data_IF_478975773041
#
_entry.id   IF_478975773041
#
_cell.length_a   1.000
_cell.length_b   1.000
_cell.length_c   1.000
_cell.angle_alpha   90.00
_cell.angle_beta   90.00
_cell.angle_gamma   90.00
#
_symmetry.space_group_name_H-M   'P 1'
#
loop_
_entity.id
_entity.type
_entity.pdbx_description
1 polymer ?
#
# COMPACT_ATOMS: atom_id res chain seq x y z
N UNK A 1 33.40 -15.27 29.91
CA UNK A 1 33.89 -14.51 29.19
C UNK A 1 32.36 -13.46 29.66
N UNK A 2 32.95 -12.48 30.74
CA UNK A 2 32.16 -11.35 30.61
C UNK A 2 31.48 -11.04 29.32
N UNK A 3 30.60 -10.89 29.03
CA UNK A 3 30.14 -10.09 27.62
C UNK A 3 30.43 -8.28 27.92
N UNK A 4 31.08 -7.69 27.76
CA UNK A 4 31.48 -6.13 27.44
C UNK A 4 29.88 -5.71 26.91
N UNK A 5 29.26 -5.52 27.94
CA UNK A 5 27.94 -4.50 27.93
C UNK A 5 28.66 -3.21 27.36
N UNK A 6 28.13 -3.03 25.85
CA UNK A 6 28.41 -1.43 25.58
C UNK A 6 27.65 -0.49 26.22
N UNK A 7 28.44 0.84 26.67
CA UNK A 7 27.24 2.39 27.23
C UNK A 7 26.14 2.16 26.31
N UNK A 8 25.61 3.02 27.17
CA UNK A 8 24.30 2.99 26.46
C UNK A 8 24.05 3.99 25.15
N UNK A 9 25.22 5.23 25.05
CA UNK A 9 25.14 5.65 24.19
C UNK A 9 25.93 5.21 23.08
N UNK A 10 26.92 4.57 23.18
CA UNK A 10 27.21 3.40 21.93
C UNK A 10 26.38 2.71 21.20
N UNK A 11 25.76 1.78 22.09
CA UNK A 11 23.88 1.12 21.61
C UNK A 11 23.05 1.66 20.84
N UNK A 12 23.16 3.04 21.29
CA UNK A 12 21.92 4.04 20.21
C UNK A 12 22.70 4.42 19.40
N UNK A 13 23.57 4.90 19.41
CA UNK A 13 24.83 5.45 17.94
C UNK A 13 24.70 4.22 16.87
N UNK A 14 25.12 3.02 17.29
CA UNK A 14 25.10 1.85 16.56
C UNK A 14 23.98 1.55 15.68
N UNK A 15 22.90 1.67 16.60
CA UNK A 15 21.52 1.14 16.04
C UNK A 15 20.66 2.81 14.85
N UNK A 16 21.14 3.62 15.70
CA UNK A 16 21.08 4.96 14.91
C UNK A 16 21.53 4.76 13.78
N UNK A 17 23.23 4.73 13.54
CA UNK A 17 24.15 4.83 12.24
C UNK A 17 23.39 3.57 11.60
N UNK A 18 22.87 2.30 12.12
CA UNK A 18 22.03 1.02 11.15
C UNK A 18 21.28 1.26 10.69
N UNK A 19 20.31 2.37 11.27
CA UNK A 19 19.24 2.89 10.95
C UNK A 19 19.03 3.11 9.76
N UNK A 20 19.99 4.33 9.53
CA UNK A 20 20.58 5.85 8.56
C UNK A 20 20.77 4.60 7.56
N UNK A 21 22.03 3.81 7.35
CA UNK A 21 22.32 3.48 6.66
C UNK A 21 21.36 2.17 5.82
N UNK A 22 20.88 1.26 6.89
CA UNK A 22 20.17 0.99 6.28
C UNK A 22 18.52 1.26 5.33
N UNK A 23 18.29 2.82 5.62
CA UNK A 23 17.37 3.23 4.91
C UNK A 23 18.27 3.97 3.94
N UNK A 24 19.32 4.54 3.72
CA UNK A 24 19.88 4.69 3.09
C UNK A 24 20.34 3.57 1.25
N UNK A 25 20.49 2.12 1.89
CA UNK A 25 20.51 1.23 1.08
C UNK A 25 19.23 1.07 0.05
N UNK A 26 17.88 0.92 1.49
CA UNK A 26 16.93 0.47 0.76
C UNK A 26 16.15 2.22 -0.23
N UNK A 27 16.70 3.11 -0.18
CA UNK A 27 16.33 3.84 -1.07
C UNK A 27 17.27 4.27 -2.42
N UNK A 28 18.18 3.78 -2.68
CA UNK A 28 19.30 3.99 -3.54
C UNK A 28 18.61 1.83 -4.51
N UNK A 29 18.67 1.42 -3.64
CA UNK A 29 18.73 -0.04 -4.22
C UNK A 29 16.68 0.27 -4.90
N UNK A 30 15.78 0.90 -4.60
CA UNK A 30 14.71 1.16 -4.63
C UNK A 30 14.09 0.47 -6.23
N UNK A 31 14.94 1.13 -7.34
CA UNK A 31 14.64 0.19 -8.93
C UNK A 31 15.08 -1.53 -8.99
N UNK A 32 15.47 -1.97 -8.23
CA UNK A 32 15.61 -3.17 -8.26
C UNK A 32 14.92 -3.69 -6.51
N UNK A 33 14.65 -3.54 -5.43
CA UNK A 33 14.06 -3.89 -4.73
C UNK A 33 12.41 -3.75 -4.95
N UNK A 34 11.51 -2.57 -5.62
CA UNK A 34 10.97 -2.75 -5.70
C UNK A 34 10.18 -3.57 -6.48
N UNK A 35 10.28 -3.76 -7.73
CA UNK A 35 10.02 -4.94 -8.41
C UNK A 35 10.39 -6.26 -8.08
N UNK A 36 11.36 -6.33 -7.35
CA UNK A 36 11.40 -7.77 -6.82
C UNK A 36 10.52 -7.92 -5.65
N UNK A 37 9.82 -7.40 -4.72
CA UNK A 37 8.98 -7.26 -3.98
C UNK A 37 7.65 -7.32 -4.37
N UNK A 38 7.12 -6.72 -5.37
CA UNK A 38 5.82 -6.85 -6.75
C UNK A 38 5.82 -8.45 -6.56
N UNK A 39 7.00 -9.17 -7.45
CA UNK A 39 7.51 -10.66 -8.21
C UNK A 39 7.09 -11.50 -7.63
N UNK A 40 7.86 -10.85 -5.94
CA UNK A 40 7.07 -12.14 -4.57
C UNK A 40 5.69 -12.02 -4.30
N UNK A 41 5.59 -10.62 -4.40
CA UNK A 41 3.49 -10.50 -4.06
C UNK A 41 2.87 -11.86 -5.25
N UNK A 42 3.16 -11.39 -6.37
CA UNK A 42 2.65 -11.88 -7.55
C UNK A 42 2.76 -13.71 -7.60
N UNK A 43 4.25 -13.58 -7.42
CA UNK A 43 4.36 -15.00 -7.50
C UNK A 43 3.91 -15.94 -6.02
N UNK A 44 3.46 -15.45 -4.89
CA UNK A 44 2.52 -15.77 -4.23
C UNK A 44 1.07 -15.84 -4.58
N UNK A 45 0.73 -15.07 -4.89
CA UNK A 45 -0.30 -15.10 -5.75
C UNK A 45 -1.16 -15.78 -7.33
N UNK A 46 -0.12 -15.91 -8.02
CA UNK A 46 0.14 -17.25 -8.92
C UNK A 46 -0.50 -18.39 -8.51
N UNK A 47 0.71 -18.75 -7.73
CA UNK A 47 1.17 -19.68 -6.52
C UNK A 47 -0.37 -20.90 -6.32
N UNK A 48 -1.24 -20.69 -6.37
CA UNK A 48 -2.28 -21.74 -6.16
C UNK A 48 -2.93 -22.12 -7.39
N UNK A 49 -3.24 -20.70 -8.70
CA UNK A 49 -3.40 -21.13 -10.27
C UNK A 49 -1.78 -22.36 -10.91
N UNK A 50 -0.29 -21.90 -10.53
CA UNK A 50 0.25 -22.70 -10.86
C UNK A 50 0.13 -24.20 -10.22
N UNK A 51 -0.28 -24.63 -8.52
CA UNK A 51 -0.45 -25.62 -8.48
C UNK A 51 -1.67 -26.29 -8.67
N UNK A 52 -3.07 -25.79 -9.28
CA UNK A 52 -4.06 -26.56 -9.81
C UNK A 52 -4.08 -27.00 -11.14
N UNK A 53 -2.88 -26.24 -12.45
CA UNK A 53 -2.53 -26.32 -13.08
C UNK A 53 -1.76 -27.76 -12.88
N UNK A 54 -0.66 -27.76 -12.48
CA UNK A 54 0.08 -29.10 -11.90
C UNK A 54 -1.16 -30.38 -11.20
N UNK A 55 -2.53 -30.23 -10.62
CA UNK A 55 -2.93 -31.10 -10.51
C UNK A 55 -3.57 -31.91 -11.71
N UNK A 56 -3.55 -31.05 -13.10
CA UNK A 56 -4.40 -31.53 -14.25
C UNK A 56 -3.17 -32.58 -15.02
N UNK A 57 -1.61 -33.06 -14.13
CA UNK A 57 -0.75 -33.34 -15.11
C UNK A 57 0.20 -32.58 -16.06
N UNK A 58 0.17 -31.06 -15.66
CA UNK A 58 0.39 -30.70 -16.24
C UNK A 58 2.07 -30.36 -15.96
N UNK A 59 2.99 -30.07 -16.87
CA UNK A 59 4.59 -30.10 -16.21
C UNK A 59 4.74 -28.55 -15.13
N UNK A 60 5.71 -28.59 -14.75
CA UNK A 60 5.66 -27.26 -13.67
C UNK A 60 6.00 -26.36 -14.47
N UNK A 61 7.02 -26.08 -15.34
CA UNK A 61 7.53 -25.02 -15.97
C UNK A 61 6.50 -24.70 -17.33
N UNK A 62 5.16 -25.77 -17.99
CA UNK A 62 4.04 -25.53 -18.80
C UNK A 62 2.97 -24.33 -17.57
N UNK A 63 2.91 -24.42 -16.76
CA UNK A 63 2.06 -24.57 -15.52
C UNK A 63 2.29 -23.06 -14.86
N UNK A 64 3.48 -22.49 -14.66
CA UNK A 64 4.09 -21.36 -14.36
C UNK A 64 3.81 -20.21 -15.89
N UNK A 65 4.11 -20.97 -17.32
CA UNK A 65 3.73 -20.39 -17.95
C UNK A 65 2.28 -19.85 -18.66
N UNK A 66 1.17 -20.63 -18.25
CA UNK A 66 0.09 -20.89 -18.64
C UNK A 66 -0.37 -19.43 -17.35
N UNK A 67 0.05 -19.75 -15.95
CA UNK A 67 -0.57 -19.14 -15.12
C UNK A 67 0.06 -17.58 -15.45
N UNK A 68 1.18 -17.27 -15.84
CA UNK A 68 1.79 -15.80 -16.32
C UNK A 68 1.00 -15.69 -17.14
N UNK A 69 0.76 -16.34 -18.87
CA UNK A 69 0.07 -15.85 -19.49
C UNK A 69 -1.05 -15.21 -19.42
N UNK A 70 -1.84 -16.18 -18.81
CA UNK A 70 -3.02 -15.64 -18.28
C UNK A 70 -3.19 -14.35 -17.61
N UNK A 71 -2.76 -14.33 -16.91
CA UNK A 71 -2.32 -12.83 -15.87
C UNK A 71 -1.82 -11.58 -16.70
N UNK A 72 -1.20 -11.27 -18.05
CA UNK A 72 -0.55 -10.80 -18.90
C UNK A 72 -1.74 -10.51 -19.64
N UNK A 73 -2.40 -11.40 -20.59
CA UNK A 73 -3.71 -11.12 -20.93
C UNK A 73 -4.77 -10.59 -20.33
N UNK A 74 -5.13 -10.89 -19.08
CA UNK A 74 -6.06 -10.26 -18.30
C UNK A 74 -5.39 -8.63 -18.34
N UNK A 75 -4.36 -8.42 -17.61
CA UNK A 75 -3.85 -6.96 -17.62
C UNK A 75 -3.84 -6.46 -19.39
N UNK A 76 -3.55 -6.93 -19.86
CA UNK A 76 -3.45 -6.52 -21.43
C UNK A 76 -5.16 -5.82 -21.47
N UNK A 77 -5.73 -6.38 -21.26
CA UNK A 77 -6.94 -6.56 -21.74
C UNK A 77 -7.68 -5.24 -20.66
N UNK A 78 -7.07 -5.01 -19.36
CA UNK A 78 -8.05 -3.90 -18.45
C UNK A 78 -6.87 -2.51 -19.32
N UNK A 79 -5.60 -2.47 -19.58
CA UNK A 79 -4.63 -1.53 -20.23
C UNK A 79 -5.04 -1.35 -21.38
N UNK A 80 -5.63 -2.22 -22.27
CA UNK A 80 -6.69 -1.83 -23.79
C UNK A 80 -7.78 -1.08 -23.44
N UNK A 81 -8.85 -1.54 -22.27
CA UNK A 81 -10.00 -1.38 -22.18
C UNK A 81 -9.70 0.58 -21.76
N UNK A 82 -9.05 0.86 -20.90
CA UNK A 82 -8.37 1.73 -19.96
C UNK A 82 -8.04 2.69 -21.20
N UNK A 83 -6.87 2.65 -21.69
CA UNK A 83 -6.45 2.84 -23.00
C UNK A 83 -7.07 3.69 -24.17
N UNK A 84 -8.28 3.01 -24.67
CA UNK A 84 -9.36 3.29 -25.47
C UNK A 84 -10.59 4.07 -24.63
N UNK A 85 -10.47 4.49 -23.39
CA UNK A 85 -11.31 5.35 -22.88
C UNK A 85 -10.56 6.47 -22.55
N UNK A 86 -9.38 6.41 -22.32
CA UNK A 86 -8.29 7.44 -22.67
C UNK A 86 -7.84 8.64 -23.79
N UNK A 87 -8.04 7.62 -24.70
CA UNK A 87 -8.12 8.00 -26.15
C UNK A 87 -9.53 9.38 -26.39
N UNK A 88 -10.83 8.12 -26.17
CA UNK A 88 -11.63 8.94 -26.26
C UNK A 88 -11.76 10.03 -25.26
N UNK A 89 -11.53 10.37 -23.87
CA UNK A 89 -11.44 11.33 -23.45
C UNK A 89 -10.26 12.51 -24.34
N UNK A 90 -8.88 12.20 -24.66
CA UNK A 90 -8.41 13.38 -25.37
C UNK A 90 -8.97 13.61 -26.12
N UNK A 91 -9.68 13.54 -27.25
CA UNK A 91 -10.44 14.00 -28.23
C UNK A 91 -11.00 15.30 -27.96
N UNK A 92 -11.51 15.04 -26.98
CA UNK A 92 -12.70 16.05 -25.99
C UNK A 92 -11.69 17.19 -25.61
N UNK A 93 -10.18 16.72 -25.27
CA UNK A 93 -9.36 17.91 -24.04
C UNK A 93 -9.43 19.46 -24.42
N UNK A 94 -9.26 19.74 -25.82
CA UNK A 94 -9.35 21.41 -26.12
C UNK A 94 -10.65 21.52 -25.83
N UNK A 95 -11.74 21.00 -25.88
CA UNK A 95 -13.17 21.61 -25.63
C UNK A 95 -13.54 21.72 -24.01
N UNK A 96 -12.67 20.24 -23.47
CA UNK A 96 -12.66 20.60 -22.02
C UNK A 96 -11.91 21.84 -21.50
N UNK A 97 -10.60 22.28 -21.77
CA UNK A 97 -9.79 22.97 -21.64
C UNK A 97 -10.50 24.37 -21.88
N UNK A 98 -11.25 24.40 -23.00
CA UNK A 98 -11.78 26.18 -23.34
C UNK A 98 -12.58 26.22 -22.00
N UNK A 99 -13.45 25.12 -21.97
CA UNK A 99 -14.63 25.74 -20.81
C UNK A 99 -14.06 25.41 -19.45
N UNK A 100 -13.04 25.02 -18.90
CA UNK A 100 -12.64 25.46 -18.20
C UNK A 100 -11.56 26.30 -17.99
N UNK A 101 -10.68 27.32 -18.68
CA UNK A 101 -10.15 28.39 -19.40
C UNK A 101 -11.57 29.55 -19.03
N UNK A 102 -12.63 29.51 -18.98
CA UNK A 102 -13.82 30.18 -19.45
C UNK A 102 -14.33 29.98 -17.82
N UNK A 103 -14.43 29.23 -17.09
CA UNK A 103 -14.93 29.16 -15.26
C UNK A 103 -13.96 29.30 -14.51
N UNK A 104 -12.42 29.50 -14.84
CA UNK A 104 -11.45 30.37 -14.09
C UNK A 104 -12.09 31.42 -14.64
N UNK A 105 -12.22 32.10 -15.58
CA UNK A 105 -12.10 33.59 -15.79
C UNK A 105 -13.46 34.19 -14.78
N UNK A 106 -14.31 33.53 -15.34
CA UNK A 106 -15.60 34.06 -14.09
C UNK A 106 -15.63 33.82 -13.02
N UNK A 107 -14.53 32.17 -12.66
CA UNK A 107 -14.40 32.70 -10.99
C UNK A 107 -13.32 33.85 -10.69
N UNK A 108 -12.14 34.36 -11.35
CA UNK A 108 -11.48 35.41 -11.15
C UNK A 108 -12.42 36.50 -11.43
N UNK A 109 -13.02 37.13 -12.07
CA UNK A 109 -14.19 37.99 -11.87
C UNK A 109 -14.77 37.90 -10.89
N UNK A 110 -15.51 36.89 -10.69
CA UNK A 110 -16.37 36.79 -9.01
C UNK A 110 -15.61 37.46 -7.91
N UNK A 111 -13.63 36.63 -7.75
CA UNK A 111 -13.47 37.10 -6.60
C UNK A 111 -12.94 38.54 -6.79
N UNK A 112 -12.75 39.13 -7.76
CA UNK A 112 -12.17 40.19 -7.98
C UNK A 112 -13.24 41.57 -7.62
N UNK A 113 -14.60 41.27 -8.01
CA UNK A 113 -15.62 41.66 -7.15
C UNK A 113 -15.95 41.84 -6.08
N UNK A 114 -16.01 40.51 -5.52
CA UNK A 114 -16.21 40.21 -4.02
C UNK A 114 -15.33 40.21 -2.64
N UNK A 115 -14.11 40.11 -3.28
CA UNK A 115 -12.72 40.27 -2.23
C UNK A 115 -11.83 41.02 -2.67
N UNK A 116 -11.63 42.09 -3.83
CA UNK A 116 -10.95 43.08 -4.25
C UNK A 116 -9.32 42.16 -5.03
N UNK A 117 -9.68 40.86 -5.12
CA UNK A 117 -8.12 40.58 -5.35
C UNK A 117 -7.89 40.20 -6.42
N UNK A 118 -7.00 41.13 -7.19
CA UNK A 118 -6.45 41.61 -8.67
C UNK A 118 -6.92 40.09 -9.22
N UNK A 119 -6.43 40.48 -10.56
CA UNK A 119 -6.38 39.11 -11.60
C UNK A 119 -5.39 38.76 -11.20
N UNK A 120 -4.29 39.87 -11.70
CA UNK A 120 -2.67 39.28 -11.61
C UNK A 120 -2.16 38.74 -10.93
N UNK A 121 -2.47 38.74 -9.16
CA UNK A 121 -2.24 38.24 -8.07
C UNK A 121 -2.74 36.65 -8.19
N UNK A 122 -4.14 36.61 -8.49
CA UNK A 122 -4.56 35.33 -8.78
C UNK A 122 -3.52 34.47 -9.93
N UNK A 123 -3.58 34.60 -10.69
CA UNK A 123 -2.65 34.53 -11.80
C UNK A 123 -1.69 33.72 -11.29
N UNK A 124 -0.58 34.68 -11.02
CA UNK A 124 0.68 34.44 -9.78
C UNK A 124 0.88 32.76 -9.22
N UNK A 125 -0.31 32.90 -8.47
CA UNK A 125 -0.88 32.01 -7.49
C UNK A 125 -1.13 30.61 -8.22
N UNK A 126 -1.37 30.82 -8.94
CA UNK A 126 -2.02 29.77 -10.24
C UNK A 126 -0.95 29.18 -11.07
N UNK A 127 -0.01 30.66 -11.45
CA UNK A 127 0.92 29.37 -12.06
C UNK A 127 2.20 29.33 -10.81
N UNK A 128 2.31 29.52 -9.69
CA UNK A 128 3.00 29.15 -8.96
C UNK A 128 2.35 27.40 -8.18
N UNK A 129 1.25 27.61 -8.27
CA UNK A 129 0.89 25.94 -8.32
C UNK A 129 0.62 25.14 -9.43
N UNK A 130 1.38 25.46 -10.41
CA UNK A 130 0.95 24.85 -11.74
C UNK A 130 2.61 24.12 -12.06
N UNK A 131 3.66 25.35 -12.20
CA UNK A 131 4.71 25.15 -11.90
C UNK A 131 5.19 24.15 -10.80
N UNK A 132 4.98 24.42 -9.17
CA UNK A 132 5.33 23.18 -8.48
C UNK A 132 4.63 21.72 -9.25
N UNK A 133 3.38 21.99 -9.58
CA UNK A 133 2.59 20.70 -10.07
C UNK A 133 3.39 20.09 -11.22
N UNK A 134 3.76 20.91 -12.00
CA UNK A 134 4.68 20.50 -13.41
C UNK A 134 6.28 19.64 -12.55
N UNK A 135 6.58 20.12 -11.73
CA UNK A 135 7.56 19.46 -10.92
C UNK A 135 7.59 17.85 -10.69
N UNK A 136 6.77 18.04 -9.79
CA UNK A 136 5.71 16.63 -9.29
C UNK A 136 5.33 15.70 -10.48
N UNK A 137 5.15 16.14 -11.89
CA UNK A 137 4.16 15.41 -13.28
C UNK A 137 5.09 15.00 -13.85
N UNK A 138 6.10 16.00 -14.09
CA UNK A 138 7.29 15.56 -14.77
C UNK A 138 8.28 14.39 -14.26
N UNK A 139 8.49 14.56 -12.89
CA UNK A 139 8.96 13.33 -11.89
C UNK A 139 8.46 12.39 -12.78
N UNK A 140 7.04 12.70 -12.07
CA UNK A 140 6.42 11.43 -12.53
C UNK A 140 6.49 10.11 -13.61
N UNK A 141 6.20 11.32 -14.91
CA UNK A 141 6.46 10.95 -16.13
C UNK A 141 7.80 10.18 -16.87
N UNK A 142 9.02 11.07 -16.09
CA UNK A 142 10.40 10.09 -16.39
C UNK A 142 10.38 8.86 -15.43
N UNK A 143 10.08 8.88 -14.44
CA UNK A 143 9.40 7.72 -13.40
C UNK A 143 8.85 6.43 -14.10
N UNK A 144 8.02 7.00 -14.84
CA UNK A 144 7.24 6.24 -16.03
C UNK A 144 7.97 5.20 -16.51
N UNK A 145 8.92 6.19 -17.54
CA UNK A 145 9.62 5.78 -18.55
C UNK A 145 10.93 4.98 -18.65
N UNK A 146 11.39 5.42 -17.08
CA UNK A 146 12.59 4.84 -16.27
C UNK A 146 12.24 3.26 -15.69
N UNK A 147 10.81 3.16 -15.50
CA UNK A 147 10.65 2.14 -14.84
C UNK A 147 9.47 0.96 -15.66
N UNK A 148 9.65 1.56 -17.24
CA UNK A 148 9.28 0.88 -18.34
C UNK A 148 10.26 -0.57 -18.47
N UNK A 149 11.49 -0.03 -18.54
CA UNK A 149 12.78 -1.32 -17.80
C UNK A 149 12.62 -2.23 -16.99
N UNK A 150 12.08 -2.11 -15.76
CA UNK A 150 11.95 -2.81 -14.99
C UNK A 150 10.96 -3.55 -15.22
N UNK A 151 9.76 -3.00 -15.53
CA UNK A 151 8.36 -3.32 -15.79
C UNK A 151 8.70 -4.81 -16.71
N UNK A 152 9.78 -4.82 -17.92
CA UNK A 152 10.22 -6.18 -18.23
C UNK A 152 10.94 -7.07 -17.50
N UNK A 153 11.77 -6.69 -16.80
CA UNK A 153 11.88 -7.64 -15.61
C UNK A 153 11.02 -8.34 -14.54
N UNK A 154 10.45 -7.70 -14.41
CA UNK A 154 8.72 -8.53 -13.44
C UNK A 154 8.44 -9.49 -14.11
N UNK A 155 8.10 -9.82 -15.22
CA UNK A 155 8.07 -11.63 -15.45
C UNK A 155 8.42 -12.29 -15.47
N UNK A 156 9.99 -11.84 -15.68
CA UNK A 156 11.42 -12.89 -15.35
C UNK A 156 11.53 -13.44 -13.88
N UNK A 157 11.16 -12.40 -13.17
CA UNK A 157 11.51 -12.28 -11.70
C UNK A 157 10.52 -13.87 -11.21
N UNK A 158 8.99 -13.27 -11.61
CA UNK A 158 7.64 -14.02 -10.91
C UNK A 158 7.84 -15.29 -11.31
N UNK A 159 8.88 -15.74 -12.69
CA UNK A 159 8.92 -17.20 -13.24
C UNK A 159 10.07 -17.46 -12.16
N UNK A 160 11.04 -16.86 -12.17
CA UNK A 160 12.03 -17.53 -11.38
C UNK A 160 11.81 -17.64 -10.11
N UNK A 161 10.97 -17.15 -9.27
CA UNK A 161 10.34 -16.99 -7.88
C UNK A 161 9.59 -18.21 -8.30
N UNK A 162 8.63 -18.48 -8.58
CA UNK A 162 7.83 -19.41 -8.87
C UNK A 162 8.18 -21.19 -9.11
N UNK A 163 9.46 -21.27 -10.13
CA UNK A 163 10.55 -21.88 -10.39
C UNK A 163 10.90 -22.50 -9.55
N UNK A 164 12.19 -21.32 -8.50
CA UNK A 164 13.18 -21.60 -7.65
C UNK A 164 12.37 -22.04 -6.33
N UNK A 165 10.83 -21.86 -6.27
CA UNK A 165 10.50 -21.25 -4.88
C UNK A 165 11.02 -22.69 -3.73
N UNK A 166 10.86 -24.01 -4.28
CA UNK A 166 11.26 -25.07 -2.85
C UNK A 166 12.85 -24.59 -2.97
N UNK A 167 13.57 -24.00 -3.70
CA UNK A 167 15.29 -24.21 -3.82
C UNK A 167 15.43 -23.01 -2.33
N UNK A 168 14.59 -21.81 -2.37
CA UNK A 168 14.35 -20.57 -1.48
C UNK A 168 13.64 -20.68 -0.31
N UNK A 169 12.67 -22.37 -0.04
CA UNK A 169 12.12 -22.54 1.00
C UNK A 169 13.24 -23.50 1.60
N UNK A 170 13.83 -24.53 0.73
CA UNK A 170 14.45 -25.22 1.75
C UNK A 170 16.00 -24.17 1.99
N UNK A 171 16.38 -23.20 1.52
CA UNK A 171 17.59 -22.27 2.32
C UNK A 171 17.29 -21.72 3.02
N UNK A 172 15.81 -21.13 2.99
CA UNK A 172 15.22 -20.29 4.67
C UNK A 172 15.25 -21.05 5.46
N UNK A 173 14.92 -22.50 5.47
CA UNK A 173 14.82 -23.89 6.55
C UNK A 173 15.84 -24.23 6.96
N UNK A 174 16.82 -24.01 6.14
CA UNK A 174 18.55 -24.27 6.39
C UNK A 174 19.52 -23.39 7.42
N UNK A 175 18.72 -22.54 6.67
CA UNK A 175 19.08 -20.92 7.45
C UNK A 175 18.44 -20.41 8.95
N UNK A 176 17.70 -20.68 8.40
CA UNK A 176 16.49 -20.11 10.39
C UNK A 176 15.97 -21.48 11.39
N UNK A 177 15.86 -22.60 10.55
CA UNK A 177 15.61 -23.68 11.21
C UNK A 177 16.63 -25.14 12.46
N UNK A 178 17.64 -24.43 12.38
CA UNK A 178 18.35 -25.02 13.42
C UNK A 178 17.87 -25.36 14.91
N UNK A 179 17.17 -24.38 15.11
CA UNK A 179 16.54 -25.10 16.65
C UNK A 179 14.78 -24.89 16.48
N UNK A 180 14.45 -24.10 15.57
CA UNK A 180 12.82 -24.14 15.81
C UNK A 180 12.34 -23.92 14.00
N UNK A 181 12.26 -25.33 13.52
CA UNK A 181 11.91 -25.63 12.41
C UNK A 181 10.64 -25.49 12.00
N UNK A 182 9.58 -25.76 13.21
CA UNK A 182 7.95 -25.99 13.16
C UNK A 182 7.69 -24.23 13.27
N UNK A 183 8.29 -23.34 14.15
CA UNK A 183 8.29 -21.53 14.17
C UNK A 183 8.61 -20.99 12.54
N UNK A 184 9.23 -21.48 11.84
CA UNK A 184 10.01 -20.92 10.96
C UNK A 184 8.64 -21.36 9.30
N UNK A 185 8.51 -22.52 9.73
CA UNK A 185 7.56 -23.10 8.62
C UNK A 185 5.74 -22.13 9.11
N UNK A 186 5.79 -22.32 10.65
CA UNK A 186 4.26 -21.58 10.65
C UNK A 186 4.76 -20.22 10.25
N UNK A 187 5.31 -19.32 9.91
CA UNK A 187 6.08 -18.22 9.93
C UNK A 187 5.44 -17.69 8.59
N UNK A 188 6.43 -18.54 7.41
CA UNK A 188 6.80 -18.66 6.11
C UNK A 188 4.81 -19.27 6.00
N UNK A 189 4.35 -20.16 6.30
CA UNK A 189 2.98 -20.50 5.96
C UNK A 189 1.50 -19.26 6.41
N UNK A 190 2.11 -18.32 7.16
CA UNK A 190 1.20 -17.47 7.78
C UNK A 190 1.07 -16.27 6.87
N UNK A 191 2.60 -16.05 6.55
CA UNK A 191 3.08 -15.06 5.70
C UNK A 191 2.79 -14.94 4.03
N UNK A 192 2.56 -16.62 3.74
CA UNK A 192 2.24 -17.05 2.40
C UNK A 192 0.37 -16.39 2.51
N UNK A 193 -0.21 -16.91 3.37
CA UNK A 193 -1.41 -16.70 3.80
C UNK A 193 -1.85 -15.03 3.69
N UNK A 194 -1.23 -14.46 4.34
CA UNK A 194 -1.47 -13.14 5.43
C UNK A 194 -1.51 -12.00 3.11
N UNK A 195 -0.37 -12.47 3.38
CA UNK A 195 0.07 -11.73 1.58
C UNK A 195 -1.19 -12.33 0.37
N UNK A 196 -1.26 -13.32 0.12
CA UNK A 196 -2.12 -13.97 -0.48
C UNK A 196 -3.70 -13.60 -0.59
N UNK A 197 -4.49 -13.84 1.31
CA UNK A 197 -5.48 -13.04 1.45
C UNK A 197 -5.77 -11.71 1.21
N UNK A 198 -4.59 -10.75 1.29
CA UNK A 198 -4.70 -9.29 1.57
C UNK A 198 -4.49 -9.21 0.16
N UNK A 199 -3.79 -9.66 -0.42
CA UNK A 199 -3.74 -9.77 -2.32
C UNK A 199 -4.79 -9.69 -3.05
N UNK A 200 -5.37 -10.45 -3.04
CA UNK A 200 -7.54 -10.66 -3.49
C UNK A 200 -8.06 -10.28 -2.78
N UNK A 201 -8.06 -10.08 -1.41
CA UNK A 201 -9.09 -8.96 -0.67
C UNK A 201 -9.05 -7.51 -1.65
N UNK A 202 -8.05 -7.21 -1.61
CA UNK A 202 -7.90 -5.98 -2.41
C UNK A 202 -8.25 -5.62 -3.93
N UNK A 203 -7.91 -6.74 -4.50
CA UNK A 203 -8.29 -6.77 -6.15
C UNK A 203 -9.59 -7.10 -6.10
N UNK A 204 -10.59 -7.84 -5.59
CA UNK A 204 -11.44 -7.63 -5.23
C UNK A 204 -12.71 -6.87 -4.84
N UNK A 205 -12.09 -5.86 -3.54
CA UNK A 205 -12.75 -4.63 -3.60
C UNK A 205 -12.59 -3.72 -4.54
N UNK A 206 -11.41 -3.41 -4.80
CA UNK A 206 -10.75 -2.47 -6.51
C UNK A 206 -12.19 -2.87 -7.21
N UNK A 207 -12.63 -4.08 -7.59
CA UNK A 207 -13.59 -4.73 -8.57
C UNK A 207 -14.49 -4.31 -8.12
N UNK A 208 -15.40 -4.46 -6.92
CA UNK A 208 -16.48 -3.57 -6.25
C UNK A 208 -16.78 -2.49 -6.43
N UNK A 209 -15.62 -1.65 -5.85
CA UNK A 209 -15.67 -0.43 -6.08
C UNK A 209 -15.70 0.50 -7.34
N UNK A 210 -14.99 -0.66 -8.42
CA UNK A 210 -14.56 -0.41 -9.37
C UNK A 210 -16.49 0.17 -9.87
N UNK A 211 -17.05 -1.32 -10.44
CA UNK A 211 -18.44 -1.48 -10.55
C UNK A 211 -19.31 -0.22 -9.70
N UNK A 212 -19.30 -0.29 -8.74
CA UNK A 212 -20.20 0.96 -7.69
C UNK A 212 -20.02 2.09 -8.28
N UNK A 213 -18.78 2.76 -8.36
CA UNK A 213 -18.46 3.87 -8.74
C UNK A 213 -18.61 4.26 -10.20
N UNK A 214 -18.68 3.49 -11.32
CA UNK A 214 -19.16 2.95 -13.12
C UNK A 214 -20.82 3.03 -12.38
N UNK A 215 -21.10 2.52 -11.68
CA UNK A 215 -22.81 2.57 -12.08
C UNK A 215 -23.50 3.87 -11.59
N UNK A 216 -22.62 4.15 -10.53
CA UNK A 216 -22.94 5.71 -10.07
C UNK A 216 -22.96 6.29 -10.61
N UNK A 217 -21.82 6.78 -11.32
CA UNK A 217 -21.56 7.94 -12.53
C UNK A 217 -22.73 7.48 -14.06
N UNK A 218 -22.84 6.62 -14.23
CA UNK A 218 -23.52 6.00 -15.35
C UNK A 218 -25.25 6.81 -15.02
N UNK A 219 -25.54 6.32 -13.74
CA UNK A 219 -26.70 7.19 -13.50
C UNK A 219 -26.82 8.09 -13.62
N UNK A 220 -25.91 8.36 -12.99
CA UNK A 220 -25.94 10.74 -13.13
C UNK A 220 -25.68 11.05 -14.43
N UNK A 221 -25.26 9.97 -15.34
CA UNK A 221 -25.03 10.82 -16.87
C UNK A 221 -23.60 11.16 -16.89
N UNK A 222 -22.58 10.78 -16.28
CA UNK A 222 -21.52 11.53 -16.67
C UNK A 222 -20.86 11.26 -17.89
N UNK A 223 -20.46 11.71 -18.44
CA UNK A 223 -19.20 11.46 -19.69
C UNK A 223 -18.01 10.82 -18.82
N UNK A 224 -17.97 9.67 -19.86
CA UNK A 224 -16.83 8.82 -19.15
C UNK A 224 -16.95 8.30 -17.83
N UNK A 225 -17.84 7.98 -17.49
CA UNK A 225 -17.97 6.91 -15.87
C UNK A 225 -17.63 5.58 -15.98
N UNK A 226 -17.45 4.92 -16.78
CA UNK A 226 -16.79 3.73 -16.72
C UNK A 226 -15.28 4.00 -16.51
N UNK A 227 -14.36 4.87 -17.21
CA UNK A 227 -13.15 5.33 -16.54
C UNK A 227 -12.79 5.84 -15.95
N UNK A 228 -13.83 6.62 -15.29
CA UNK A 228 -13.37 7.07 -13.89
C UNK A 228 -13.74 6.81 -12.99
N UNK A 229 -14.73 5.60 -12.90
CA UNK A 229 -15.02 4.74 -11.57
C UNK A 229 -14.01 3.49 -11.40
N UNK A 230 -13.80 3.23 -13.04
CA UNK A 230 -11.89 2.19 -12.44
C UNK A 230 -10.85 3.22 -12.52
N UNK A 231 -10.51 3.71 -12.48
CA UNK A 231 -9.25 4.56 -12.11
C UNK A 231 -9.71 5.27 -10.68
N UNK A 232 -11.08 5.56 -10.18
CA UNK A 232 -10.85 5.78 -9.10
C UNK A 232 -10.78 4.40 -7.87
N UNK A 233 -11.54 3.42 -8.52
CA UNK A 233 -11.52 2.17 -7.57
C UNK A 233 -9.30 1.73 -7.58
N UNK A 234 -9.00 1.89 -8.72
CA UNK A 234 -7.34 1.79 -8.87
C UNK A 234 -6.80 2.59 -8.12
N UNK A 235 -7.14 4.18 -7.69
CA UNK A 235 -6.53 4.84 -6.96
C UNK A 235 -6.98 4.92 -5.56
N UNK A 236 -8.17 4.47 -5.06
CA UNK A 236 -8.66 3.84 -3.96
C UNK A 236 -7.58 2.71 -3.54
N UNK A 237 -7.22 2.28 -3.87
CA UNK A 237 -5.64 0.99 -3.45
C UNK A 237 -5.30 1.59 -2.59
N UNK A 238 -4.54 3.19 -3.05
CA UNK A 238 -3.78 3.55 -2.35
C UNK A 238 -4.42 4.11 -0.77
N UNK A 239 -3.86 3.65 0.16
CA UNK A 239 -4.57 4.44 1.64
C UNK A 239 -4.49 5.40 1.53
N UNK A 240 -5.74 6.37 2.15
CA UNK A 240 -5.59 7.37 2.54
C UNK A 240 -6.04 8.66 1.36
N UNK A 241 -5.34 8.75 0.45
CA UNK A 241 -4.94 9.68 -0.85
C UNK A 241 -6.36 8.96 -2.32
N UNK A 242 -6.34 8.05 -2.28
CA UNK A 242 -7.16 7.72 -3.41
C UNK A 242 -8.72 8.09 -3.33
N UNK A 243 -9.23 7.64 -2.45
CA UNK A 243 -10.58 7.86 -2.19
C UNK A 243 -10.72 9.82 -2.54
N UNK A 244 -10.00 10.40 -2.34
CA UNK A 244 -10.00 11.95 -2.30
C UNK A 244 -9.79 12.60 -3.89
N UNK A 245 -8.54 11.84 -4.63
CA UNK A 245 -8.39 11.94 -6.20
C UNK A 245 -9.22 11.42 -7.03
N UNK A 246 -10.34 10.46 -6.88
CA UNK A 246 -11.01 9.43 -7.46
C UNK A 246 -12.16 10.35 -7.09
N UNK A 247 -12.91 11.31 -6.70
CA UNK A 247 -13.73 12.27 -6.32
C UNK A 247 -13.36 13.39 -7.38
N UNK A 248 -12.15 14.15 -7.28
CA UNK A 248 -11.98 15.09 -7.88
C UNK A 248 -12.13 14.94 -9.05
N UNK A 249 -12.10 14.12 -9.68
CA UNK A 249 -12.22 13.82 -11.47
C UNK A 249 -13.31 13.67 -11.94
N UNK A 250 -14.17 13.43 -11.47
CA UNK A 250 -15.71 12.96 -12.21
C UNK A 250 -16.46 14.53 -11.91
N UNK A 251 -15.92 15.01 -10.13
CA UNK A 251 -16.94 16.43 -10.37
C UNK A 251 -16.17 17.25 -11.44
N UNK A 252 -14.94 17.14 -11.13
CA UNK A 252 -13.94 18.53 -12.60
C UNK A 252 -14.86 18.34 -13.69
N UNK A 253 -14.76 16.70 -14.77
CA UNK A 253 -15.61 16.56 -15.73
C UNK A 253 -16.95 17.12 -15.73
N UNK A 254 -17.82 16.81 -15.05
CA UNK A 254 -18.76 17.63 -14.69
C UNK A 254 -19.16 18.89 -14.54
N UNK A 255 -18.53 19.64 -14.16
CA UNK A 255 -18.27 21.10 -14.22
C UNK A 255 -17.92 21.56 -15.34
N UNK A 256 -17.33 21.27 -15.92
CA UNK A 256 -16.91 21.03 -17.74
C UNK A 256 -18.19 20.85 -18.26
N UNK A 257 -18.43 19.90 -18.34
CA UNK A 257 -19.63 18.91 -19.41
C UNK A 257 -20.84 19.54 -19.06
N UNK A 258 -21.71 19.25 -17.50
CA UNK A 258 -22.94 19.93 -17.18
C UNK A 258 -22.76 21.93 -17.40
N UNK A 259 -24.82 21.82 -17.36
CA UNK A 259 -25.08 23.24 -16.77
C UNK A 259 -25.36 23.12 -15.57
N UNK A 260 -25.15 24.20 -14.19
CA UNK A 260 -25.24 23.93 -13.07
C UNK A 260 -24.84 23.14 -12.14
N UNK A 261 -24.70 23.12 -10.75
CA UNK A 261 -24.33 22.28 -9.99
C UNK A 261 -25.10 20.81 -9.32
N UNK A 262 -26.04 20.37 -9.90
CA UNK A 262 -26.40 19.34 -9.72
C UNK A 262 -26.16 17.93 -9.82
N UNK A 263 -25.19 17.82 -10.83
CA UNK A 263 -24.42 16.40 -11.40
C UNK A 263 -23.61 16.44 -9.86
N UNK A 264 -22.42 17.49 -10.01
CA UNK A 264 -21.57 18.08 -9.00
C UNK A 264 -21.99 17.53 -7.87
N UNK A 265 -23.14 17.48 -7.14
CA UNK A 265 -23.66 17.06 -5.66
C UNK A 265 -23.95 15.64 -5.34
N UNK A 266 -24.63 15.33 -6.99
CA UNK A 266 -24.58 13.57 -6.70
C UNK A 266 -23.94 12.97 -7.03
N UNK A 267 -22.60 13.21 -7.74
CA UNK A 267 -21.75 12.79 -7.80
C UNK A 267 -20.30 12.60 -6.14
N UNK A 268 -20.81 13.63 -5.79
CA UNK A 268 -20.21 14.15 -4.29
C UNK A 268 -21.19 12.66 -3.48
N UNK A 269 -22.17 12.92 -3.41
CA UNK A 269 -23.01 11.97 -2.77
C UNK A 269 -22.84 10.59 -2.95
N UNK A 270 -23.14 10.54 -3.55
CA UNK A 270 -23.08 9.27 -4.59
C UNK A 270 -21.39 8.39 -4.12
N UNK A 271 -20.19 9.69 -4.22
CA UNK A 271 -18.79 8.88 -3.66
C UNK A 271 -18.75 8.42 -1.79
N UNK A 272 -19.86 9.86 -1.36
CA UNK A 272 -19.80 9.62 0.15
C UNK A 272 -20.29 8.13 0.27
N UNK A 273 -21.52 8.06 -0.27
CA UNK A 273 -21.97 6.58 0.24
C UNK A 273 -21.47 5.08 -0.22
N UNK A 274 -20.70 4.95 -1.44
CA UNK A 274 -19.78 4.51 -1.65
C UNK A 274 -18.55 4.07 -0.73
N UNK A 275 -18.04 5.32 -0.36
CA UNK A 275 -16.64 5.19 0.67
C UNK A 275 -17.05 5.25 2.01
N UNK A 276 -18.36 5.37 1.94
CA UNK A 276 -19.22 4.73 3.71
C UNK A 276 -19.41 3.28 3.46
N UNK A 277 -19.61 2.55 2.17
CA UNK A 277 -19.65 0.94 1.93
C UNK A 277 -18.32 0.50 2.31
N UNK A 278 -17.50 1.20 1.52
CA UNK A 278 -16.24 0.65 1.43
C UNK A 278 -15.50 0.49 2.90
N UNK A 279 -15.33 1.61 3.62
CA UNK A 279 -14.77 1.51 4.76
C UNK A 279 -15.58 0.69 6.07
N UNK A 280 -16.44 0.84 5.67
CA UNK A 280 -17.31 0.53 6.82
C UNK A 280 -17.41 -1.25 6.64
N UNK A 281 -17.80 -1.50 5.75
CA UNK A 281 -18.52 -2.96 5.11
C UNK A 281 -17.15 -3.56 3.96
N UNK A 282 -16.81 -3.15 3.32
CA UNK A 282 -15.93 -3.79 2.52
C UNK A 282 -14.79 -4.15 2.88
N UNK A 283 -13.95 -3.15 3.22
CA UNK A 283 -12.49 -2.99 3.76
C UNK A 283 -12.05 -4.11 4.76
N UNK A 284 -13.24 -3.80 6.00
CA UNK A 284 -13.28 -4.91 6.93
C UNK A 284 -13.71 -6.30 6.98
N UNK A 285 -14.24 -6.35 6.08
CA UNK A 285 -14.53 -8.23 5.72
C UNK A 285 -13.94 -8.62 4.74
N UNK A 286 -13.53 -7.78 3.71
CA UNK A 286 -12.54 -8.75 2.79
C UNK A 286 -11.27 -8.08 2.91
N UNK A 287 -10.56 -6.81 3.26
CA UNK A 287 -9.01 -6.94 2.95
C UNK A 287 -8.41 -7.01 4.74
N UNK A 288 -8.69 -6.49 5.69
CA UNK A 288 -8.22 -5.95 7.02
C UNK A 288 -8.70 -7.24 7.78
N UNK A 289 -9.44 -8.29 7.40
CA UNK A 289 -9.70 -9.42 8.44
C UNK A 289 -8.36 -10.05 8.33
N UNK A 290 -7.47 -9.89 7.93
CA UNK A 290 -5.81 -10.57 7.30
C UNK A 290 -5.05 -10.17 7.73
N UNK A 291 -4.80 -9.40 7.50
CA UNK A 291 -3.79 -7.90 8.18
C UNK A 291 -3.78 -7.36 9.33
N UNK A 292 -4.07 -8.02 10.50
CA UNK A 292 -4.48 -6.68 12.34
C UNK A 292 -2.84 -6.14 12.24
N UNK A 293 -3.03 -4.82 11.78
CA UNK A 293 -2.02 -3.45 12.09
C UNK A 293 -3.19 -2.63 12.60
N UNK A 294 -2.94 -1.77 13.57
CA UNK A 294 -3.57 -0.65 13.66
C UNK A 294 -3.33 0.76 12.85
N UNK A 295 -4.35 1.45 13.12
CA UNK A 295 -4.40 2.70 12.17
C UNK A 295 -2.96 3.67 11.99
N UNK A 296 -2.64 3.50 13.48
CA UNK A 296 -1.24 4.59 13.77
C UNK A 296 0.00 3.85 13.13
N UNK A 297 0.00 2.75 12.96
CA UNK A 297 1.33 2.38 12.34
C UNK A 297 1.09 1.88 10.66
N UNK A 298 -0.45 2.05 10.61
CA UNK A 298 -0.81 1.65 8.88
C UNK A 298 -0.47 3.44 7.78
N UNK A 299 -0.80 4.04 8.98
CA UNK A 299 -0.14 5.33 8.55
C UNK A 299 0.78 6.17 8.22
N UNK A 300 1.83 5.61 9.45
CA UNK A 300 3.05 5.57 9.36
C UNK A 300 3.83 4.65 8.58
N UNK A 301 3.70 3.65 8.22
CA UNK A 301 3.73 2.72 7.07
C UNK A 301 3.79 2.93 5.49
N UNK A 302 2.07 4.05 5.59
CA UNK A 302 2.39 4.11 3.90
C UNK A 302 3.06 5.87 4.10
N UNK A 303 3.17 6.60 4.44
CA UNK A 303 3.86 7.69 4.62
C UNK A 303 5.68 7.42 4.38
N UNK A 304 5.93 6.66 5.28
CA UNK A 304 7.11 5.44 4.93
C UNK A 304 7.98 5.17 3.53
N UNK A 305 6.58 4.34 3.62
CA UNK A 305 6.89 3.65 2.30
C UNK A 305 7.09 4.54 0.67
N UNK A 306 5.83 5.62 1.33
CA UNK A 306 5.89 6.63 -0.06
C UNK A 306 7.28 7.93 -0.14
N UNK A 307 7.76 7.77 1.01
CA UNK A 307 9.16 8.67 1.26
C UNK A 307 10.07 7.68 0.49
N UNK A 308 10.36 6.45 0.59
CA UNK A 308 11.07 5.45 0.26
C UNK A 308 11.43 5.14 -1.26
N UNK A 309 9.82 4.79 -1.71
CA UNK A 309 10.11 4.05 -2.89
C UNK A 309 8.39 4.47 -3.82
N UNK A 310 8.16 6.25 -3.52
CA UNK A 310 6.92 6.80 -4.16
C UNK A 310 5.30 5.62 -3.58
N UNK A 311 4.73 5.59 -4.93
CA UNK A 311 3.50 5.34 -5.18
C UNK A 311 4.17 3.40 -4.39
N UNK A 312 4.80 2.78 -5.17
CA UNK A 312 4.74 1.61 -5.10
C UNK A 312 5.18 1.44 -3.80
N UNK A 313 5.57 2.32 -3.25
CA UNK A 313 5.72 1.77 -1.58
C UNK A 313 5.36 2.32 -0.77
N UNK A 314 4.48 3.02 -1.20
CA UNK A 314 2.84 3.15 0.09
C UNK A 314 2.25 1.60 -0.30
N UNK A 315 2.16 0.99 -1.47
CA UNK A 315 0.85 0.05 -1.57
C UNK A 315 1.60 -1.33 -0.85
N UNK A 316 3.55 -1.13 -1.07
CA UNK A 316 3.93 -2.54 -0.42
C UNK A 316 4.10 -2.59 1.03
N UNK A 317 3.81 -1.19 1.40
CA UNK A 317 4.28 -1.01 3.31
C UNK A 317 3.31 -1.74 3.79
N UNK A 318 1.32 -2.04 3.25
CA UNK A 318 1.14 -2.54 4.75
C UNK A 318 1.46 -4.19 4.15
N UNK A 319 1.32 -4.89 3.47
CA UNK A 319 2.20 -5.96 2.91
C UNK A 319 3.25 -6.30 3.83
N UNK A 320 4.46 -5.84 4.08
CA UNK A 320 5.71 -5.51 4.46
C UNK A 320 5.51 -5.43 6.17
N UNK A 321 4.76 -4.63 7.10
CA UNK A 321 4.65 -4.50 7.94
C UNK A 321 3.40 -5.67 8.45
N UNK A 322 3.16 -6.18 7.35
CA UNK A 322 2.34 -7.67 7.78
C UNK A 322 2.75 -9.02 8.36
N UNK A 323 4.07 -8.67 7.41
CA UNK A 323 5.16 -9.42 7.23
C UNK A 323 6.07 -9.15 8.55
N UNK A 324 6.38 -8.41 8.97
CA UNK A 324 6.66 -8.08 9.87
C UNK A 324 6.34 -8.40 11.34
N UNK A 325 4.81 -8.23 11.63
CA UNK A 325 4.32 -8.34 12.67
C UNK A 325 3.82 -9.83 13.15
N UNK A 326 3.60 -10.88 11.59
CA UNK A 326 4.01 -11.59 11.66
C UNK A 326 4.96 -12.67 12.29
N UNK A 327 6.55 -12.12 11.96
CA UNK A 327 7.69 -12.22 12.49
C UNK A 327 7.92 -11.97 13.93
N UNK A 328 7.69 -10.70 14.19
CA UNK A 328 7.77 -9.97 15.78
C UNK A 328 7.01 -11.07 16.69
N UNK A 329 5.48 -11.34 16.14
CA UNK A 329 4.31 -12.05 17.13
C UNK A 329 5.04 -13.36 17.48
N UNK A 330 5.83 -13.87 17.11
CA UNK A 330 6.40 -15.51 16.58
C UNK A 330 7.86 -15.87 18.01
N UNK A 331 8.94 -14.51 16.72
CA UNK A 331 9.97 -14.46 17.73
C UNK A 331 10.41 -14.03 19.18
N UNK A 332 11.14 -15.12 20.02
CA UNK A 332 10.79 -14.91 20.88
C UNK A 332 12.11 -13.16 21.92
N UNK A 333 11.29 -12.49 22.27
CA UNK A 333 12.31 -11.40 22.50
C UNK A 333 11.51 -9.81 21.25
N UNK A 334 10.74 -10.42 20.63
CA UNK A 334 10.25 -9.22 19.63
C UNK A 334 8.64 -9.00 19.33
N UNK A 335 8.12 -9.77 20.42
CA UNK A 335 6.75 -9.59 20.93
C UNK A 335 5.75 -8.70 21.41
N UNK A 336 6.93 -7.53 21.86
CA UNK A 336 5.83 -6.48 22.81
C UNK A 336 6.51 -5.45 21.06
N UNK A 337 7.24 -5.76 20.09
CA UNK A 337 6.69 -4.86 18.79
C UNK A 337 5.65 -5.51 18.21
N UNK A 338 4.96 -6.87 18.42
CA UNK A 338 4.31 -7.25 17.13
C UNK A 338 2.82 -7.02 18.20
N UNK A 339 2.73 -6.94 19.25
CA UNK A 339 1.70 -5.94 20.11
C UNK A 339 1.69 -4.50 19.66
N UNK A 340 3.10 -3.93 19.21
CA UNK A 340 2.71 -2.72 18.88
C UNK A 340 2.20 -2.25 17.67
N UNK A 341 2.40 -3.20 16.91
CA UNK A 341 1.92 -3.02 15.66
C UNK A 341 0.66 -3.76 15.23
N UNK A 342 0.27 -4.64 16.60
CA UNK A 342 -1.09 -5.10 16.47
C UNK A 342 -2.51 -4.02 16.74
N UNK A 343 -3.45 -4.54 16.52
CA UNK A 343 -5.11 -3.91 16.25
C UNK A 343 -5.43 -4.10 17.48
N UNK A 344 -4.79 -4.76 18.73
CA UNK A 344 -5.32 -4.99 19.81
C UNK A 344 -5.30 -3.50 20.70
N UNK A 345 -6.23 -2.90 20.90
CA UNK A 345 -5.93 -1.86 21.97
C UNK A 345 -6.23 -1.92 23.56
N UNK A 346 -5.08 -2.18 24.47
CA UNK A 346 -5.59 -2.84 25.79
C UNK A 346 -6.35 -1.65 26.29
N UNK A 347 -7.15 -2.21 26.81
CA UNK A 347 -8.21 -1.59 27.71
C UNK A 347 -7.59 -1.21 28.93
N UNK A 348 -6.88 -1.53 29.74
CA UNK A 348 -6.36 -1.85 30.36
C UNK A 348 -5.00 -1.18 30.84
N UNK A 349 -4.34 -0.17 31.44
CA UNK A 349 -2.77 -0.12 31.57
C UNK A 349 -2.45 -1.21 32.55
N UNK A 350 -2.02 -2.05 31.80
CA UNK A 350 -1.02 -2.82 33.26
C UNK A 350 0.22 -1.77 33.54
N UNK A 351 -0.09 -1.48 34.65
CA UNK A 351 1.23 -1.00 35.42
C UNK A 351 2.22 -1.80 35.02
N UNK A 352 3.24 -2.02 34.29
CA UNK A 352 4.59 -2.38 35.04
C UNK A 352 4.89 -2.51 36.04
N UNK A 353 4.42 -3.10 37.38
CA UNK A 353 5.33 -2.48 38.63
C UNK A 353 6.63 -3.10 38.47
N UNK A 354 7.33 -2.47 38.25
CA UNK A 354 8.58 -1.84 38.53
C UNK A 354 9.10 -2.77 39.50
N UNK A 355 9.50 -4.33 38.81
CA UNK A 355 9.63 -5.30 40.20
C UNK A 355 11.28 -4.64 40.89
N UNK A 356 11.63 -3.96 41.24
CA UNK A 356 12.08 -3.72 41.88
C UNK A 356 12.48 -4.76 42.35
N UNK A 357 14.09 -5.52 41.88
CA UNK A 357 14.19 -6.54 42.82
C UNK A 357 14.85 -5.95 44.27
N UNK A 358 14.34 -5.74 44.85
CA UNK A 358 14.80 -5.43 46.32
C UNK A 358 15.48 -6.79 46.63
N UNK A 359 16.73 -6.48 46.66
CA UNK A 359 17.60 -7.86 47.45
C UNK A 359 17.42 -7.80 48.63
N UNK A 360 17.37 -9.48 48.82
CA UNK A 360 16.62 -9.67 50.30
C UNK A 360 17.02 -8.91 51.65
N UNK A 361 16.38 -8.02 52.44
CA UNK A 361 16.55 -7.64 53.64
C UNK A 361 18.01 -8.49 53.99
N UNK A 362 18.96 -7.64 54.91
CA UNK A 362 19.64 -8.49 55.77
C UNK A 362 19.26 -9.32 56.93
N UNK A 363 17.69 -9.05 57.11
CA UNK A 363 16.89 -9.70 58.15
C UNK A 363 16.15 -11.25 57.28
N UNK A 364 16.01 -11.04 56.08
CA UNK A 364 15.64 -12.01 55.42
C UNK A 364 16.36 -12.71 54.86
N UNK A 365 18.14 -12.90 54.84
CA UNK A 365 19.00 -13.58 54.74
C UNK A 365 19.45 -14.01 56.02
N UNK A 366 19.19 -13.47 57.00
CA UNK A 366 19.19 -14.23 58.69
C UNK A 366 18.30 -15.20 58.73
N UNK A 367 16.91 -14.61 58.21
CA UNK A 367 15.79 -15.86 59.16
C UNK A 367 15.88 -17.21 57.89
N UNK A 368 16.69 -17.08 56.54
CA UNK A 368 16.51 -17.89 56.15
C UNK A 368 17.91 -19.17 55.60
N UNK A 369 19.20 -17.83 56.24
CA UNK A 369 20.11 -18.93 57.38
C UNK A 369 19.88 -19.81 58.39
N UNK A 370 19.06 -19.57 59.38
CA UNK A 370 18.20 -19.88 60.76
C UNK A 370 17.28 -21.31 60.28
N UNK A 371 16.53 -20.92 58.90
CA UNK A 371 15.81 -22.59 58.36
C UNK A 371 16.15 -23.57 57.81
N UNK A 372 17.78 -23.48 57.56
CA UNK A 372 18.48 -24.59 56.96
C UNK A 372 19.30 -25.46 57.47
N UNK A 373 19.36 -25.07 58.84
CA UNK A 373 19.97 -25.44 60.34
C UNK A 373 18.93 -26.20 61.21
#
# INVERSE_FOLDING_TARGET
MQEKEFPLYAKVTIILFGLVLTTYILKNLGDILTPLAFAIIIAILLNPLVNKLGTFKIGKIPSILIAMLLTILVMTGIFYFLSSQIMGFGENLPALKAKFSSLLASLQSWLQLKFGFSIQKQMQMINEAANSSKTLIGGTLNTVIGTLGVLLLLPVYVFLFLYYKILILNFLFRVFASENAGKVSEILGQTKLAIQSYMVGLLLEAAIVAALNSTALLIIGVKYALLFGVMGAILNMLPYIGGIIAIALPVLMATITSEGFSKQLWIIVAYLIIQFIDNNFLVPRIVSSKVKINALISILAVLLGGALWGVAGMFLSIPFVGILKIIFDRVDGLQPWGELLGDVVPTNYKRFAYRKNKKPSLAEKVIRKSTEK
#
